data_IF_611416334866
#
_entry.id   IF_611416334866
#
_cell.length_a   1.000
_cell.length_b   1.000
_cell.length_c   1.000
_cell.angle_alpha   90.00
_cell.angle_beta   90.00
_cell.angle_gamma   90.00
#
_symmetry.space_group_name_H-M   'P 1'
#
loop_
_entity.id
_entity.type
_entity.pdbx_description
1 polymer ?
#
# COMPACT_ATOMS: atom_id res chain seq x y z
N UNK A 1 -36.69 -15.90 -6.98
CA UNK A 1 -36.16 -15.02 -5.75
C UNK A 1 -35.01 -14.52 -6.28
N UNK A 2 -34.58 -13.05 -7.07
CA UNK A 2 -33.44 -13.11 -8.05
C UNK A 2 -32.78 -12.35 -7.23
N UNK A 3 -31.61 -12.45 -7.72
CA UNK A 3 -30.20 -12.09 -7.14
C UNK A 3 -30.52 -10.10 -7.36
N UNK A 4 -30.44 -9.67 -5.59
CA UNK A 4 -30.41 -8.30 -5.38
C UNK A 4 -28.80 -7.85 -4.88
N UNK A 5 -28.38 -6.65 -5.41
CA UNK A 5 -27.81 -5.86 -5.22
C UNK A 5 -28.09 -5.56 -3.86
N UNK A 6 -27.20 -5.84 -2.99
CA UNK A 6 -27.71 -4.10 -1.65
C UNK A 6 -26.14 -3.27 -1.63
N UNK A 7 -26.99 -2.14 -1.49
CA UNK A 7 -26.80 -0.94 -1.54
C UNK A 7 -26.80 -0.90 0.13
N UNK A 8 -25.84 -0.58 0.67
CA UNK A 8 -25.36 0.23 2.08
C UNK A 8 -25.29 0.91 2.07
N UNK A 9 -26.08 2.03 2.30
CA UNK A 9 -26.11 3.45 2.43
C UNK A 9 -26.23 4.12 3.77
N UNK A 10 -24.71 4.16 4.09
CA UNK A 10 -23.95 4.57 5.46
C UNK A 10 -24.68 6.25 5.66
N UNK A 11 -25.74 6.47 5.62
CA UNK A 11 -26.56 7.79 5.88
C UNK A 11 -27.21 8.37 6.57
N UNK A 12 -26.39 8.57 7.72
CA UNK A 12 -27.10 8.58 9.15
C UNK A 12 -28.11 7.32 9.89
N UNK A 13 -28.20 6.45 8.98
CA UNK A 13 -29.10 5.10 9.28
C UNK A 13 -28.62 3.67 8.92
N UNK A 14 -27.75 3.33 9.71
CA UNK A 14 -26.98 2.26 9.46
C UNK A 14 -27.47 0.87 9.60
N UNK A 15 -29.17 1.04 8.66
CA UNK A 15 -29.99 -0.44 8.70
C UNK A 15 -30.54 -0.39 7.53
N UNK A 16 -30.93 0.81 6.65
CA UNK A 16 -31.55 1.01 5.47
C UNK A 16 -30.73 -0.27 4.12
N UNK A 17 -31.11 -0.96 3.71
CA UNK A 17 -31.02 -1.90 2.84
C UNK A 17 -31.21 -1.40 1.32
N UNK A 18 -30.62 -0.44 0.49
CA UNK A 18 -31.68 -0.03 -0.70
C UNK A 18 -31.08 -1.02 -1.94
N UNK A 19 -32.29 -1.38 -2.57
CA UNK A 19 -32.26 -2.86 -3.75
C UNK A 19 -32.36 -2.21 -5.23
N UNK A 20 -31.41 -2.12 -5.77
CA UNK A 20 -31.38 -1.46 -6.95
C UNK A 20 -31.85 -2.90 -7.87
N UNK A 21 -33.09 -2.57 -9.06
CA UNK A 21 -33.13 -2.99 -10.19
C UNK A 21 -31.70 -3.54 -11.37
N UNK A 22 -32.05 -4.65 -11.73
CA UNK A 22 -30.21 -5.11 -12.22
C UNK A 22 -29.78 -3.72 -13.50
N UNK A 23 -30.96 -3.00 -13.92
CA UNK A 23 -30.95 -2.75 -15.35
C UNK A 23 -30.27 -0.82 -15.01
N UNK A 24 -29.97 -0.76 -13.65
CA UNK A 24 -29.77 0.70 -13.36
C UNK A 24 -28.44 1.10 -14.08
N UNK A 25 -28.66 2.08 -15.39
CA UNK A 25 -27.12 2.82 -16.23
C UNK A 25 -26.96 3.87 -15.15
N UNK A 26 -27.24 4.29 -14.34
CA UNK A 26 -27.14 5.90 -13.80
C UNK A 26 -28.40 5.91 -12.26
N UNK A 27 -27.29 6.36 -11.12
CA UNK A 27 -27.69 6.35 -9.50
C UNK A 27 -28.99 7.46 -9.93
N UNK A 28 -30.14 6.86 -9.45
CA UNK A 28 -31.18 7.21 -8.67
C UNK A 28 -31.02 9.28 -8.44
N UNK A 29 -31.90 9.96 -8.96
CA UNK A 29 -31.68 11.69 -8.54
C UNK A 29 -31.31 11.70 -6.98
N UNK A 30 -32.62 10.70 -6.39
CA UNK A 30 -32.51 10.60 -4.62
C UNK A 30 -31.83 10.31 -4.08
N UNK A 31 -30.39 9.69 -4.77
CA UNK A 31 -28.99 9.60 -4.08
C UNK A 31 -28.13 10.23 -4.63
N UNK A 32 -28.31 11.37 -5.11
CA UNK A 32 -27.33 12.37 -5.02
C UNK A 32 -26.16 12.71 -4.20
N UNK A 33 -27.03 13.03 -2.98
CA UNK A 33 -26.33 13.59 -1.57
C UNK A 33 -25.78 12.57 -1.26
N UNK A 34 -25.86 11.43 -1.53
CA UNK A 34 -24.56 10.58 -0.96
C UNK A 34 -23.33 10.64 -1.11
N UNK A 35 -22.78 10.63 0.33
CA UNK A 35 -21.47 11.04 0.82
C UNK A 35 -20.37 9.69 1.20
N UNK A 36 -21.44 8.60 1.42
CA UNK A 36 -20.84 7.35 1.62
C UNK A 36 -21.50 6.15 0.94
N UNK A 37 -20.78 5.58 -0.27
CA UNK A 37 -21.74 4.61 -0.50
C UNK A 37 -21.05 3.27 0.15
N UNK A 38 -21.38 2.09 -0.29
CA UNK A 38 -20.62 0.90 -0.03
C UNK A 38 -21.32 -0.28 -0.83
N UNK A 39 -21.13 -1.05 -1.69
CA UNK A 39 -21.03 -1.93 -2.89
C UNK A 39 -20.61 -2.92 -1.84
N UNK A 40 -20.74 -3.75 -1.65
CA UNK A 40 -20.43 -5.38 -0.61
C UNK A 40 -21.42 -6.09 -1.73
N UNK A 41 -20.29 -7.29 -2.55
CA UNK A 41 -20.70 -8.34 -3.28
C UNK A 41 -20.42 -9.21 -1.97
N UNK A 42 -21.73 -10.28 -1.36
CA UNK A 42 -21.84 -11.06 -1.23
C UNK A 42 -20.91 -12.28 -1.19
N UNK A 43 -19.77 -12.69 -1.62
CA UNK A 43 -19.78 -14.42 -2.30
C UNK A 43 -19.74 -14.68 -1.19
N UNK A 44 -21.16 -16.20 -0.72
CA UNK A 44 -21.15 -17.52 -0.34
C UNK A 44 -20.55 -17.93 -0.94
N UNK A 45 -19.39 -19.03 -0.38
CA UNK A 45 -18.75 -20.41 -1.06
C UNK A 45 -18.70 -20.39 -2.40
N UNK A 46 -17.64 -21.43 -2.13
CA UNK A 46 -16.92 -21.60 -4.20
C UNK A 46 -17.97 -22.51 -4.39
N UNK A 47 -18.85 -23.04 -4.52
CA UNK A 47 -19.74 -24.01 -4.47
C UNK A 47 -21.64 -23.66 -5.13
N UNK A 48 -21.74 -22.54 -4.79
CA UNK A 48 -23.47 -22.39 -6.01
C UNK A 48 -23.07 -21.55 -6.96
N UNK A 49 -23.22 -21.92 -8.11
CA UNK A 49 -23.80 -21.58 -9.28
C UNK A 49 -23.71 -20.53 -9.45
N UNK A 50 -22.39 -19.82 -9.67
CA UNK A 50 -22.21 -17.75 -9.62
C UNK A 50 -23.45 -17.35 -10.85
N UNK A 51 -24.38 -17.36 -10.07
CA UNK A 51 -25.73 -16.04 -10.52
C UNK A 51 -24.45 -14.63 -10.61
N UNK A 52 -23.78 -14.30 -11.89
CA UNK A 52 -23.42 -13.61 -12.32
C UNK A 52 -24.17 -12.43 -12.03
N UNK A 53 -24.17 -11.71 -11.28
CA UNK A 53 -24.93 -10.27 -10.69
C UNK A 53 -24.64 -9.08 -11.77
N UNK A 54 -25.22 -9.20 -12.41
CA UNK A 54 -25.37 -7.93 -14.27
C UNK A 54 -25.49 -7.01 -13.50
N UNK A 55 -24.51 -6.33 -13.67
CA UNK A 55 -24.26 -4.82 -13.52
C UNK A 55 -24.21 -4.31 -15.18
N UNK A 56 -25.27 -3.19 -15.38
CA UNK A 56 -24.65 -2.79 -16.56
C UNK A 56 -23.27 -2.23 -16.80
N UNK A 57 -22.70 -3.29 -18.56
CA UNK A 57 -21.54 -2.54 -18.30
C UNK A 57 -20.97 -1.74 -18.61
N UNK A 58 -22.09 -0.31 -18.62
CA UNK A 58 -21.76 0.79 -18.74
C UNK A 58 -22.39 1.57 -17.84
N UNK A 59 -21.91 1.99 -16.35
CA UNK A 59 -21.95 3.07 -15.05
C UNK A 59 -21.49 4.00 -16.09
N UNK A 60 -22.78 5.18 -16.41
CA UNK A 60 -23.11 6.42 -16.56
C UNK A 60 -22.56 7.37 -15.17
N UNK A 61 -22.78 7.14 -14.70
CA UNK A 61 -22.81 8.21 -13.26
C UNK A 61 -22.29 7.25 -12.27
N UNK A 62 -21.71 9.12 -11.41
CA UNK A 62 -21.86 8.20 -10.12
C UNK A 62 -21.86 9.47 -9.43
N UNK A 63 -22.76 9.57 -8.15
CA UNK A 63 -23.09 10.45 -7.13
C UNK A 63 -21.92 11.74 -6.67
N UNK A 64 -22.39 13.34 -7.38
CA UNK A 64 -21.68 14.10 -7.39
C UNK A 64 -21.05 14.20 -5.59
N UNK A 65 -22.13 14.15 -4.95
CA UNK A 65 -21.34 13.85 -3.43
C UNK A 65 -20.49 12.91 -2.53
N UNK A 66 -19.81 12.18 -3.30
CA UNK A 66 -19.60 10.91 -3.18
C UNK A 66 -17.81 11.69 -2.25
N UNK A 67 -17.83 11.03 -1.13
CA UNK A 67 -16.66 11.22 -0.06
C UNK A 67 -16.17 9.70 -0.18
N UNK A 68 -16.87 8.87 0.49
CA UNK A 68 -16.46 7.55 0.51
C UNK A 68 -16.85 6.64 -0.26
N UNK A 69 -16.23 5.93 -1.38
CA UNK A 69 -16.52 4.62 -2.29
C UNK A 69 -16.20 3.11 -1.91
N UNK A 70 -16.89 2.11 -1.43
CA UNK A 70 -16.08 1.12 -1.35
C UNK A 70 -17.20 0.11 -2.66
N UNK A 71 -16.44 -0.36 -3.61
CA UNK A 71 -16.69 -0.80 -4.46
C UNK A 71 -16.33 -2.21 -5.03
N UNK A 72 -16.67 -3.84 -4.27
CA UNK A 72 -16.05 -4.77 -4.53
C UNK A 72 -16.44 -5.46 -6.36
N UNK A 73 -16.34 -6.07 -6.60
CA UNK A 73 -15.83 -6.36 -8.29
C UNK A 73 -16.59 -5.48 -9.43
N UNK A 74 -16.21 -4.20 -9.28
CA UNK A 74 -16.49 -2.72 -9.96
C UNK A 74 -16.25 -2.88 -11.81
N UNK A 75 -17.78 -3.33 -12.35
CA UNK A 75 -17.75 -3.99 -13.88
C UNK A 75 -17.48 -3.28 -14.45
N UNK A 76 -17.19 -2.31 -14.69
CA UNK A 76 -16.99 -1.01 -15.64
C UNK A 76 -15.24 -1.17 -16.48
N UNK A 77 -14.86 -0.97 -17.19
CA UNK A 77 -13.42 -1.32 -17.54
C UNK A 77 -12.66 0.51 -17.36
N UNK A 78 -13.44 1.45 -16.51
CA UNK A 78 -13.34 3.15 -16.60
C UNK A 78 -14.28 3.19 -15.40
N UNK A 79 -13.93 4.66 -14.91
CA UNK A 79 -15.24 4.96 -14.24
C UNK A 79 -15.74 5.60 -15.33
N UNK A 80 -16.77 6.35 -14.66
CA UNK A 80 -17.73 7.65 -15.59
C UNK A 80 -16.70 8.90 -16.11
N UNK A 81 -17.03 9.53 -17.44
CA UNK A 81 -16.57 10.04 -17.77
C UNK A 81 -16.59 12.01 -16.97
N UNK A 82 -17.69 11.96 -16.37
CA UNK A 82 -18.30 13.05 -15.72
C UNK A 82 -18.00 12.93 -14.51
N UNK A 83 -17.27 12.01 -13.55
CA UNK A 83 -17.43 11.82 -12.48
C UNK A 83 -15.88 12.58 -12.03
N UNK A 84 -16.02 13.65 -11.05
CA UNK A 84 -15.00 14.67 -10.70
C UNK A 84 -14.93 14.68 -9.30
N UNK A 85 -13.37 13.98 -9.19
CA UNK A 85 -13.12 12.95 -7.66
C UNK A 85 -12.58 14.36 -7.20
N UNK A 86 -13.33 15.55 -6.51
CA UNK A 86 -12.37 16.26 -6.39
C UNK A 86 -12.72 16.16 -4.72
N UNK A 87 -13.91 15.75 -4.11
CA UNK A 87 -14.32 16.05 -2.92
C UNK A 87 -13.82 14.36 -2.53
N UNK A 88 -13.43 13.46 -2.82
CA UNK A 88 -13.69 12.10 -2.66
C UNK A 88 -12.65 12.03 -1.71
N UNK A 89 -12.43 11.52 -0.58
CA UNK A 89 -11.59 10.88 0.55
C UNK A 89 -11.04 9.73 0.14
N UNK A 90 -12.02 8.50 0.22
CA UNK A 90 -11.84 7.67 -0.21
C UNK A 90 -11.86 6.40 -1.01
N UNK A 91 -11.44 5.87 -1.86
CA UNK A 91 -11.70 5.00 -3.22
C UNK A 91 -11.43 3.64 -2.94
N UNK A 92 -12.38 2.82 -2.75
CA UNK A 92 -11.85 0.76 -2.22
C UNK A 92 -12.89 0.58 -3.28
N UNK A 93 -11.89 -0.05 -4.29
CA UNK A 93 -12.81 -0.64 -5.37
C UNK A 93 -11.86 -2.56 -5.64
N UNK A 94 -11.20 -3.25 -4.72
CA UNK A 94 -10.85 -4.32 -5.12
C UNK A 94 -11.85 -5.25 -5.85
N UNK A 95 -10.59 -6.12 -6.63
CA UNK A 95 -11.60 -6.96 -7.88
C UNK A 95 -11.83 -6.25 -9.27
N UNK A 96 -11.86 -5.39 -9.25
CA UNK A 96 -12.70 -4.40 -10.50
C UNK A 96 -12.07 -4.94 -11.71
N UNK A 97 -12.93 -4.62 -12.93
CA UNK A 97 -12.74 -4.76 -14.45
C UNK A 97 -11.88 -3.64 -14.58
N UNK A 98 -11.17 -2.45 -14.13
CA UNK A 98 -10.63 -1.38 -14.86
C UNK A 98 -9.43 -1.55 -15.12
N UNK A 99 -9.23 -0.92 -16.38
CA UNK A 99 -7.80 -1.11 -17.32
C UNK A 99 -7.12 0.82 -16.55
N UNK A 100 -7.59 1.79 -16.83
CA UNK A 100 -7.00 3.07 -15.95
C UNK A 100 -8.28 3.43 -14.98
N UNK A 101 -7.57 3.88 -13.98
CA UNK A 101 -9.07 4.45 -12.84
C UNK A 101 -9.84 6.06 -13.77
N UNK A 102 -8.90 6.94 -14.40
CA UNK A 102 -9.78 8.20 -14.87
C UNK A 102 -8.85 8.61 -16.19
N UNK A 103 -9.26 8.40 -17.63
CA UNK A 103 -8.68 9.13 -18.90
C UNK A 103 -8.21 10.44 -18.69
N UNK A 104 -8.51 11.53 -17.85
CA UNK A 104 -7.82 12.68 -17.49
C UNK A 104 -7.37 12.77 -16.67
N UNK A 105 -6.17 14.14 -16.27
CA UNK A 105 -5.55 14.47 -14.90
C UNK A 105 -6.69 14.81 -14.19
N UNK A 106 -6.97 14.44 -13.11
CA UNK A 106 -7.95 14.80 -12.11
C UNK A 106 -7.50 15.30 -11.06
N UNK A 107 -7.94 16.44 -10.67
CA UNK A 107 -7.53 17.25 -8.82
C UNK A 107 -8.40 16.18 -7.97
N UNK A 108 -7.88 15.55 -7.14
CA UNK A 108 -7.42 15.06 -6.40
C UNK A 108 -7.70 15.43 -5.04
N UNK A 109 -8.61 16.63 -4.73
CA UNK A 109 -8.62 17.06 -3.82
C UNK A 109 -7.99 17.00 -2.30
N UNK A 110 -9.55 16.31 -2.25
CA UNK A 110 -9.21 15.61 -0.74
C UNK A 110 -8.85 14.16 -0.57
N UNK A 111 -8.40 13.96 -1.92
CA UNK A 111 -7.90 11.79 -1.68
C UNK A 111 -7.12 11.63 -0.56
N UNK A 112 -7.88 10.06 0.51
CA UNK A 112 -6.55 10.41 1.27
C UNK A 112 -6.06 8.67 1.47
N UNK A 113 -7.07 7.95 0.75
CA UNK A 113 -6.66 6.33 0.87
C UNK A 113 -7.87 6.01 -0.98
N UNK A 114 -6.72 5.08 -1.86
CA UNK A 114 -7.12 4.46 -2.44
C UNK A 114 -7.04 2.86 -2.56
N UNK A 115 -7.60 1.94 -2.98
CA UNK A 115 -7.47 0.60 -2.38
C UNK A 115 -8.12 -0.01 -3.61
N UNK A 116 -7.11 -0.37 -5.17
CA UNK A 116 -7.52 -0.88 -6.23
C UNK A 116 -6.94 -2.48 -6.44
N UNK A 117 -6.59 -3.58 -4.94
CA UNK A 117 -5.88 -4.74 -4.83
C UNK A 117 -6.82 -5.41 -5.80
N UNK A 118 -6.00 -6.37 -5.95
CA UNK A 118 -7.15 -7.85 -7.52
C UNK A 118 -7.28 -7.35 -8.43
N UNK A 119 -6.62 -5.85 -9.32
CA UNK A 119 -7.28 -5.69 -10.32
C UNK A 119 -5.96 -6.08 -11.08
N UNK A 120 -6.89 -7.02 -12.14
CA UNK A 120 -5.40 -7.59 -13.05
C UNK A 120 -5.96 -7.31 -14.25
N UNK A 121 -6.74 -6.10 -14.71
CA UNK A 121 -6.82 -5.32 -15.66
C UNK A 121 -6.34 -4.45 -15.85
N UNK A 122 -5.41 -3.43 -14.98
CA UNK A 122 -5.13 -2.08 -14.23
C UNK A 122 -3.76 -2.02 -14.72
N UNK A 123 -3.13 -1.62 -15.91
CA UNK A 123 -2.27 -1.25 -16.83
C UNK A 123 -1.55 -0.13 -16.09
N UNK A 124 -1.83 0.87 -15.58
CA UNK A 124 -1.55 2.36 -15.66
C UNK A 124 -2.73 2.88 -14.24
N UNK A 125 -1.94 3.84 -13.51
CA UNK A 125 -2.71 4.01 -12.82
C UNK A 125 -2.25 5.88 -12.75
N UNK A 126 -3.43 6.72 -12.40
CA UNK A 126 -3.40 7.73 -12.89
C UNK A 126 -1.98 8.86 -11.96
N UNK A 127 -1.81 9.82 -12.87
CA UNK A 127 -1.21 10.96 -12.07
C UNK A 127 -1.32 11.52 -10.78
N UNK A 128 -0.81 11.13 -9.85
CA UNK A 128 -1.64 11.74 -8.32
C UNK A 128 -0.55 12.95 -7.79
N UNK A 129 0.59 13.87 -8.96
CA UNK A 129 0.94 14.87 -8.67
C UNK A 129 0.03 16.32 -8.08
N UNK A 130 -1.27 15.98 -8.53
CA UNK A 130 -2.31 17.20 -8.55
C UNK A 130 -3.22 17.12 -6.96
N UNK A 131 -3.02 16.22 -6.25
CA UNK A 131 -3.75 15.65 -5.14
C UNK A 131 -3.32 16.38 -3.64
N UNK A 132 -3.62 17.81 -3.72
CA UNK A 132 -2.95 18.92 -2.78
C UNK A 132 -3.63 18.33 -1.44
N UNK A 133 -4.76 17.26 -1.17
CA UNK A 133 -4.71 17.29 0.74
C UNK A 133 -3.89 15.90 1.23
N UNK A 134 -3.20 15.04 -0.59
CA UNK A 134 -2.25 14.35 0.15
C UNK A 134 -0.89 14.70 0.78
N UNK A 135 -1.02 16.22 0.46
CA UNK A 135 0.53 16.95 1.40
C UNK A 135 -0.27 17.38 3.05
N UNK A 136 -1.18 17.02 3.42
CA UNK A 136 -1.53 17.16 4.66
C UNK A 136 -1.57 16.44 5.91
N UNK A 137 -0.48 16.37 7.06
CA UNK A 137 -0.76 15.48 8.21
C UNK A 137 -2.30 15.01 8.49
N UNK A 138 -2.05 13.89 8.48
CA UNK A 138 -3.17 13.13 8.90
C UNK A 138 -3.35 12.82 10.12
N UNK A 139 -4.29 13.15 10.73
CA UNK A 139 -4.83 13.37 12.17
C UNK A 139 -5.39 11.51 11.90
N UNK A 140 -5.21 10.64 13.24
CA UNK A 140 -5.84 9.44 13.58
C UNK A 140 -7.34 9.71 13.74
N UNK A 141 -8.50 10.14 12.64
CA UNK A 141 -9.80 9.62 12.94
C UNK A 141 -10.09 8.82 12.88
N UNK A 142 -10.75 7.97 13.75
CA UNK A 142 -11.63 6.64 13.21
C UNK A 142 -11.34 5.66 13.03
N UNK A 143 -9.73 5.22 13.13
CA UNK A 143 -8.94 4.35 13.19
C UNK A 143 -8.72 3.37 11.60
N UNK A 144 -8.82 4.51 10.75
CA UNK A 144 -8.53 4.26 9.20
C UNK A 144 -7.02 4.52 9.45
N UNK A 145 -6.29 3.63 7.87
CA UNK A 145 -5.32 4.35 7.86
C UNK A 145 -4.96 5.13 6.98
N UNK A 146 -5.48 6.42 6.97
CA UNK A 146 -4.82 7.32 6.02
C UNK A 146 -3.76 7.29 5.60
N UNK A 147 -3.48 8.02 4.27
CA UNK A 147 -2.46 7.90 3.25
C UNK A 147 -2.01 6.68 2.78
N UNK A 148 -2.80 5.75 2.55
CA UNK A 148 -2.76 4.50 1.59
C UNK A 148 -3.17 4.75 0.50
N UNK A 149 -2.04 3.82 -0.46
CA UNK A 149 -1.84 3.85 -1.95
C UNK A 149 -1.93 2.21 -1.95
N UNK A 150 -2.67 1.21 -1.90
CA UNK A 150 -3.10 -0.14 -2.31
C UNK A 150 -3.44 -0.83 -3.81
N UNK A 151 -1.91 -1.17 -4.49
CA UNK A 151 -2.21 -1.93 -5.85
C UNK A 151 -1.81 -3.20 -5.39
N UNK A 152 -1.84 -3.68 -4.64
CA UNK A 152 -1.59 -5.09 -4.43
C UNK A 152 -2.12 -6.25 -5.14
N UNK A 153 -1.69 -7.35 -6.00
CA UNK A 153 -2.34 -8.40 -6.99
C UNK A 153 -2.90 -7.29 -8.17
N UNK A 154 -2.42 -6.21 -8.66
CA UNK A 154 -2.32 -5.66 -10.06
C UNK A 154 -1.41 -6.04 -11.00
N UNK A 155 -1.41 -7.88 -11.14
CA UNK A 155 -0.17 -7.85 -12.19
C UNK A 155 -0.28 -7.04 -13.37
N UNK A 156 -1.02 -6.22 -14.07
CA UNK A 156 -0.88 -5.69 -15.45
C UNK A 156 -0.52 -4.39 -15.20
N UNK A 157 0.41 -3.46 -14.20
CA UNK A 157 0.31 -2.88 -13.56
C UNK A 157 1.71 -2.83 -13.89
N UNK A 158 2.47 -1.88 -14.69
CA UNK A 158 3.75 -2.16 -15.33
C UNK A 158 4.82 -1.09 -14.70
N UNK A 159 4.32 -0.27 -14.19
CA UNK A 159 4.62 1.42 -14.25
C UNK A 159 4.08 2.08 -13.31
N UNK A 160 4.76 3.19 -12.48
CA UNK A 160 3.88 4.04 -11.63
C UNK A 160 4.16 5.18 -12.45
N UNK A 161 3.37 6.16 -12.48
CA UNK A 161 3.44 7.50 -12.75
C UNK A 161 4.27 8.29 -11.52
N UNK A 162 4.42 9.77 -11.25
CA UNK A 162 4.78 10.75 -10.51
C UNK A 162 4.04 10.17 -9.23
N UNK A 163 4.56 9.98 -7.95
CA UNK A 163 3.78 10.03 -6.90
C UNK A 163 4.03 11.37 -5.69
N UNK A 164 3.25 11.78 -5.39
CA UNK A 164 3.68 13.38 -4.78
C UNK A 164 2.73 12.96 -3.41
N UNK A 165 2.97 13.42 -2.39
CA UNK A 165 2.56 13.84 -1.05
C UNK A 165 2.39 13.19 0.04
N UNK A 166 1.44 12.93 1.18
CA UNK A 166 2.03 12.47 2.31
C UNK A 166 1.70 10.95 2.58
N UNK A 167 1.86 10.00 1.67
CA UNK A 167 1.55 9.14 1.49
C UNK A 167 2.45 8.18 3.04
N UNK A 168 1.45 7.49 3.41
CA UNK A 168 2.33 6.82 4.75
C UNK A 168 2.45 5.03 4.38
N UNK A 169 1.78 4.73 3.41
CA UNK A 169 1.80 3.55 3.05
C UNK A 169 1.48 2.89 1.47
N UNK A 170 2.45 2.25 0.74
CA UNK A 170 2.34 2.27 -0.74
C UNK A 170 3.00 0.83 -0.55
N UNK A 171 1.85 0.06 -1.18
CA UNK A 171 1.49 -1.30 -1.17
C UNK A 171 1.48 -1.47 -3.05
N UNK A 172 2.29 -2.64 -3.39
CA UNK A 172 2.37 -2.93 -4.71
C UNK A 172 2.56 -4.37 -4.79
N UNK A 173 2.35 -5.08 -4.01
CA UNK A 173 2.79 -6.77 -4.01
C UNK A 173 2.32 -7.75 -5.55
N UNK A 174 3.02 -8.06 -5.79
CA UNK A 174 2.49 -8.77 -6.74
C UNK A 174 1.85 -8.27 -8.18
N UNK A 175 2.85 -7.29 -8.70
CA UNK A 175 2.72 -6.34 -9.25
C UNK A 175 3.86 -6.25 -10.53
N UNK A 176 3.69 -6.24 -11.75
CA UNK A 176 4.76 -6.44 -12.94
C UNK A 176 5.91 -5.01 -13.04
N UNK A 177 5.69 -4.09 -11.84
CA UNK A 177 6.72 -3.00 -11.82
C UNK A 177 8.00 -3.28 -11.75
N UNK A 178 8.61 -2.91 -12.31
CA UNK A 178 10.57 -2.60 -12.86
C UNK A 178 11.30 -1.55 -11.91
N UNK A 179 10.51 -0.57 -12.11
CA UNK A 179 11.28 0.66 -11.37
C UNK A 179 10.43 1.31 -10.96
N UNK A 180 10.52 2.11 -9.88
CA UNK A 180 9.63 3.18 -9.30
C UNK A 180 10.42 4.39 -9.55
N UNK A 181 9.39 5.05 -9.68
CA UNK A 181 9.23 6.61 -9.86
C UNK A 181 10.18 7.38 -8.86
N UNK A 182 11.41 8.03 -9.58
CA UNK A 182 12.44 8.81 -8.28
C UNK A 182 11.50 9.25 -7.33
N UNK A 183 10.27 10.07 -7.78
CA UNK A 183 9.34 11.02 -7.04
C UNK A 183 9.48 9.81 -5.02
N UNK A 184 9.38 8.85 -5.23
CA UNK A 184 9.39 8.22 -3.89
C UNK A 184 10.60 8.65 -2.77
N UNK A 185 11.80 9.07 -3.85
CA UNK A 185 12.29 9.18 -2.48
C UNK A 185 12.24 10.79 -2.01
N UNK A 186 10.94 11.47 -2.57
CA UNK A 186 10.48 12.72 -1.94
C UNK A 186 9.29 12.28 -0.70
N UNK A 187 9.20 11.11 -0.73
CA UNK A 187 7.81 10.64 0.44
C UNK A 187 8.56 10.86 1.74
N UNK A 188 8.81 11.62 1.95
CA UNK A 188 9.23 12.38 3.42
C UNK A 188 8.39 11.50 4.92
N UNK A 189 7.03 11.35 4.47
CA UNK A 189 6.49 10.84 5.81
C UNK A 189 5.54 8.96 5.34
N UNK A 190 6.50 8.52 4.17
CA UNK A 190 6.04 6.95 3.98
C UNK A 190 6.82 6.65 4.86
N UNK A 191 5.87 5.49 5.80
CA UNK A 191 6.08 4.41 6.80
C UNK A 191 6.03 3.15 6.12
N UNK A 192 5.42 2.45 4.87
CA UNK A 192 5.90 1.41 4.92
C UNK A 192 5.84 1.40 3.35
N UNK A 193 7.18 0.59 2.57
CA UNK A 193 7.01 0.43 1.17
C UNK A 193 6.90 -1.44 0.98
N UNK A 194 5.77 -2.02 0.43
CA UNK A 194 5.44 -3.20 -0.27
C UNK A 194 5.74 -3.16 -1.40
N UNK A 195 6.49 -4.18 -1.82
CA UNK A 195 6.86 -4.59 -3.36
C UNK A 195 6.85 -6.05 -3.41
N UNK A 196 6.66 -6.67 -2.36
CA UNK A 196 6.69 -8.23 -2.28
C UNK A 196 6.37 -8.47 -3.88
N UNK A 197 7.12 -9.74 -4.24
CA UNK A 197 6.58 -10.65 -5.50
C UNK A 197 6.51 -9.43 -6.46
N UNK A 198 7.50 -8.49 -6.88
CA UNK A 198 7.55 -7.70 -7.74
C UNK A 198 9.07 -7.73 -8.67
N UNK A 199 8.57 -7.39 -10.49
CA UNK A 199 9.50 -7.71 -11.30
C UNK A 199 10.66 -6.30 -10.94
N UNK A 200 10.79 -5.82 -9.63
CA UNK A 200 11.67 -4.65 -9.66
C UNK A 200 13.15 -5.30 -10.00
N UNK A 201 13.87 -3.73 -10.45
CA UNK A 201 15.16 -4.51 -10.31
C UNK A 201 16.32 -3.70 -9.68
N UNK A 202 15.56 -2.59 -8.87
CA UNK A 202 16.18 -1.92 -8.61
C UNK A 202 15.34 -0.82 -7.69
N UNK A 203 15.91 -0.65 -6.31
CA UNK A 203 15.04 0.21 -5.43
C UNK A 203 15.54 1.98 -5.76
N UNK A 204 15.00 2.84 -5.55
CA UNK A 204 14.92 4.10 -5.97
C UNK A 204 15.80 4.48 -4.52
N UNK A 205 16.79 6.16 -4.69
CA UNK A 205 17.17 6.36 -3.27
C UNK A 205 16.34 6.63 -2.40
N UNK A 206 16.35 5.64 -1.17
CA UNK A 206 15.47 5.37 0.33
C UNK A 206 16.20 6.08 1.33
N UNK A 207 17.82 6.52 1.59
CA UNK A 207 18.14 6.74 2.58
C UNK A 207 17.65 7.34 3.44
N UNK A 208 17.19 8.68 3.01
CA UNK A 208 17.08 9.55 3.52
C UNK A 208 15.70 9.90 3.95
N UNK A 209 14.82 8.77 3.95
CA UNK A 209 13.30 8.60 4.14
C UNK A 209 13.38 8.25 5.98
N UNK A 210 13.08 9.19 6.48
CA UNK A 210 13.64 9.14 7.86
C UNK A 210 12.09 8.59 8.65
N UNK A 211 11.50 8.07 8.08
CA UNK A 211 10.00 8.01 8.12
C UNK A 211 9.63 5.82 7.98
N UNK A 212 10.54 5.80 7.42
CA UNK A 212 10.64 4.53 7.21
C UNK A 212 10.63 3.78 7.70
N UNK A 213 9.61 2.94 8.27
CA UNK A 213 10.11 1.70 9.66
C UNK A 213 9.87 0.22 8.36
N UNK A 214 9.37 -0.14 7.26
CA UNK A 214 9.07 -1.05 7.03
C UNK A 214 9.25 -1.28 5.56
N UNK A 215 9.91 -2.17 5.15
CA UNK A 215 9.82 -2.61 3.61
C UNK A 215 9.97 -3.50 3.26
N UNK A 216 8.92 -4.44 2.54
CA UNK A 216 8.29 -5.82 1.99
C UNK A 216 9.50 -6.00 0.04
N UNK A 217 10.38 -6.42 0.19
CA UNK A 217 10.87 -7.12 -0.95
C UNK A 217 10.92 -8.37 -1.62
N UNK A 218 10.23 -9.24 -0.97
CA UNK A 218 10.20 -10.51 -0.94
C UNK A 218 10.10 -11.21 -2.08
N UNK A 219 10.27 -12.28 -2.60
CA UNK A 219 10.14 -12.85 -3.92
C UNK A 219 10.04 -11.86 -5.26
N UNK A 220 11.71 -11.45 -4.91
CA UNK A 220 11.66 -10.08 -6.06
C UNK A 220 12.91 -11.18 -7.14
N UNK A 221 12.36 -11.19 -7.74
CA UNK A 221 13.65 -12.27 -8.92
C UNK A 221 14.14 -11.19 -10.09
N UNK A 222 14.09 -10.35 -10.31
CA UNK A 222 14.95 -9.13 -10.81
C UNK A 222 16.06 -8.10 -10.00
N UNK A 223 15.45 -8.74 -8.62
CA UNK A 223 16.24 -7.49 -7.77
C UNK A 223 17.86 -7.85 -7.23
N UNK A 224 19.21 -7.38 -8.13
CA UNK A 224 20.19 -7.72 -8.02
C UNK A 224 21.01 -6.83 -6.65
N UNK A 225 20.82 -6.17 -6.47
CA UNK A 225 21.29 -5.08 -5.48
C UNK A 225 20.26 -4.41 -4.35
N UNK A 226 20.62 -4.01 -3.30
CA UNK A 226 19.86 -3.25 -2.17
C UNK A 226 20.62 -1.53 -2.33
N UNK A 227 20.05 -0.89 -2.49
CA UNK A 227 20.67 0.67 -2.16
C UNK A 227 21.33 0.51 -0.35
N UNK A 228 21.77 2.03 0.14
CA UNK A 228 21.84 2.10 1.41
C UNK A 228 20.43 2.39 1.84
N UNK A 229 19.83 1.63 3.22
CA UNK A 229 18.86 1.85 3.88
C UNK A 229 18.82 2.98 4.63
N UNK A 230 17.18 3.39 5.17
CA UNK A 230 17.16 4.39 6.16
C UNK A 230 17.73 4.16 7.64
N UNK A 231 17.76 5.15 8.52
CA UNK A 231 18.35 4.47 9.55
C UNK A 231 16.88 4.12 10.64
N UNK A 232 15.95 4.80 10.28
CA UNK A 232 14.25 4.39 10.81
C UNK A 232 14.31 2.95 10.54
N UNK A 233 14.71 2.43 9.53
CA UNK A 233 14.27 1.06 9.31
C UNK A 233 14.31 -0.31 10.20
N UNK A 234 13.22 -0.79 10.93
CA UNK A 234 13.18 -1.61 11.87
C UNK A 234 12.85 -2.80 10.74
N UNK A 235 11.82 -3.10 10.09
CA UNK A 235 11.79 -4.43 9.20
C UNK A 235 12.08 -4.31 7.45
N UNK A 236 13.06 -5.41 7.02
CA UNK A 236 13.88 -5.64 5.63
C UNK A 236 13.08 -6.49 5.92
N UNK A 237 12.00 -6.97 4.80
CA UNK A 237 11.36 -8.38 4.34
C UNK A 237 12.28 -9.03 2.43
N UNK A 238 13.78 -9.45 2.72
CA UNK A 238 14.09 -9.57 1.19
C UNK A 238 13.99 -11.11 1.04
N UNK A 239 13.11 -11.70 1.94
CA UNK A 239 13.59 -13.48 1.40
C UNK A 239 12.97 -13.65 0.20
N UNK A 240 13.68 -14.54 -0.17
CA UNK A 240 13.77 -15.51 -1.92
C UNK A 240 14.14 -14.86 -2.56
N UNK A 241 14.49 -13.29 -2.75
CA UNK A 241 15.16 -12.67 -3.54
C UNK A 241 16.99 -13.33 -3.91
N UNK A 242 16.27 -14.43 -5.19
CA UNK A 242 17.70 -15.32 -5.58
C UNK A 242 18.58 -14.45 -6.33
N UNK A 243 18.26 -14.10 -7.28
CA UNK A 243 19.44 -13.01 -7.76
C UNK A 243 20.13 -11.98 -6.68
N UNK A 244 20.01 -11.54 -5.71
CA UNK A 244 20.53 -10.47 -4.70
C UNK A 244 21.30 -10.68 -4.76
N UNK A 245 22.74 -9.63 -5.05
CA UNK A 245 24.27 -10.20 -4.80
C UNK A 245 24.67 -9.29 -3.51
N UNK A 246 24.77 -8.43 -3.72
CA UNK A 246 24.95 -7.38 -3.21
C UNK A 246 23.80 -6.23 -2.35
N UNK A 247 24.28 -5.79 -1.04
CA UNK A 247 23.79 -4.56 -0.12
C UNK A 247 24.75 -3.80 -0.07
N UNK A 248 24.26 -2.82 -0.07
CA UNK A 248 25.02 -1.21 0.29
C UNK A 248 25.49 -1.53 2.34
N UNK A 249 26.23 -0.17 1.72
CA UNK A 249 27.05 -0.59 3.71
C UNK A 249 26.20 0.69 4.13
N UNK A 250 25.80 0.43 5.43
CA UNK A 250 24.99 1.60 6.17
C UNK A 250 25.85 1.97 7.32
N UNK A 251 27.03 1.17 7.73
CA UNK A 251 27.70 1.11 8.88
C UNK A 251 28.13 2.23 9.44
N UNK A 252 28.96 3.18 8.67
CA UNK A 252 29.36 4.56 9.47
C UNK A 252 27.95 5.40 9.38
N UNK A 253 27.22 5.17 8.78
CA UNK A 253 25.92 6.15 9.27
C UNK A 253 25.41 5.21 10.32
N UNK A 254 25.36 4.01 10.96
CA UNK A 254 25.36 3.19 11.52
C UNK A 254 25.95 3.75 13.54
N UNK A 255 27.03 4.28 12.64
CA UNK A 255 28.29 4.36 13.91
C UNK A 255 28.13 6.12 14.04
N UNK A 256 28.17 6.84 13.33
CA UNK A 256 28.21 8.10 13.27
C UNK A 256 26.78 8.93 13.77
N UNK A 257 25.98 8.52 13.47
CA UNK A 257 24.49 8.95 14.56
C UNK A 257 24.42 9.49 15.77
N UNK A 258 23.72 9.90 16.38
CA UNK A 258 23.64 10.44 17.70
C UNK A 258 22.56 9.35 18.26
N UNK A 259 22.69 8.47 19.13
CA UNK A 259 22.07 7.48 19.73
C UNK A 259 20.77 7.48 20.20
N UNK A 260 20.42 8.76 20.23
CA UNK A 260 19.00 9.89 21.25
C UNK A 260 17.87 10.10 20.12
N UNK A 261 18.65 9.87 18.71
CA UNK A 261 17.55 10.28 17.53
C UNK A 261 17.12 9.02 16.90
N UNK A 262 17.25 7.67 17.22
CA UNK A 262 16.94 6.54 16.85
C UNK A 262 15.50 6.33 17.51
N UNK A 263 14.72 6.38 17.07
CA UNK A 263 13.49 6.23 17.38
C UNK A 263 13.51 4.45 17.40
N UNK A 264 13.13 3.61 18.49
CA UNK A 264 13.07 2.54 18.76
C UNK A 264 12.27 1.86 18.01
N UNK A 265 11.89 1.05 16.80
CA UNK A 265 10.78 0.66 16.32
C UNK A 265 10.69 -0.90 16.66
N UNK A 266 9.42 -1.52 17.38
CA UNK A 266 9.11 -2.89 17.68
C UNK A 266 9.31 -4.02 17.14
N UNK A 267 10.29 -3.67 15.87
CA UNK A 267 10.57 -5.13 14.86
C UNK A 267 11.88 -4.46 14.62
N UNK A 268 12.50 -5.10 14.59
CA UNK A 268 14.09 -5.23 14.12
C UNK A 268 14.51 -6.30 13.81
N UNK A 269 13.86 -6.88 12.21
CA UNK A 269 14.22 -7.51 11.46
C UNK A 269 14.51 -7.70 10.20
N UNK A 270 15.54 -8.36 9.85
CA UNK A 270 16.18 -7.85 8.77
C UNK A 270 16.16 -9.44 7.79
N UNK A 271 15.12 -9.80 7.13
CA UNK A 271 14.88 -11.59 6.65
C UNK A 271 15.79 -11.00 5.01
N UNK A 272 17.01 -11.97 5.04
CA UNK A 272 17.69 -12.37 4.03
C UNK A 272 17.34 -13.95 3.26
N UNK A 273 16.71 -14.86 4.16
CA UNK A 273 16.54 -16.33 3.60
C UNK A 273 16.61 -16.59 2.37
N UNK A 274 17.09 -17.41 2.01
CA UNK A 274 16.49 -18.22 0.54
C UNK A 274 17.48 -17.13 -0.79
N UNK A 275 18.18 -15.61 -0.10
CA UNK A 275 19.47 -15.08 -1.12
C UNK A 275 20.67 -15.72 -1.32
N UNK A 276 20.18 -16.88 -1.85
CA UNK A 276 21.48 -17.54 -2.39
C UNK A 276 22.84 -17.19 -3.15
N UNK A 277 22.52 -16.17 -4.33
CA UNK A 277 23.79 -15.01 -4.50
C UNK A 277 24.34 -14.04 -3.99
N UNK A 278 23.88 -13.67 -2.63
CA UNK A 278 25.24 -12.41 -1.99
C UNK A 278 25.97 -13.10 -1.76
N UNK A 279 27.24 -12.01 -1.87
CA UNK A 279 28.32 -12.38 -1.62
C UNK A 279 28.74 -12.34 -0.15
N UNK A 280 29.88 -12.48 -0.04
CA UNK A 280 30.53 -12.73 1.43
C UNK A 280 30.53 -11.53 2.19
N UNK A 281 30.81 -10.18 1.45
CA UNK A 281 31.02 -9.05 1.84
C UNK A 281 29.53 -8.48 2.48
N UNK A 282 28.50 -8.84 1.18
CA UNK A 282 27.18 -8.39 1.80
C UNK A 282 26.82 -9.26 2.91
N UNK A 283 26.86 -10.82 3.22
CA UNK A 283 26.48 -11.49 4.49
C UNK A 283 27.31 -10.49 5.55
N UNK A 284 28.52 -10.51 5.75
CA UNK A 284 29.16 -9.97 6.80
C UNK A 284 28.20 -8.31 6.88
N UNK A 285 28.24 -7.67 5.83
CA UNK A 285 27.41 -6.42 6.30
C UNK A 285 26.23 -6.37 7.41
N UNK A 286 25.37 -7.23 6.26
CA UNK A 286 24.22 -7.71 7.20
C UNK A 286 24.00 -8.26 8.55
N UNK A 287 25.00 -9.43 8.78
CA UNK A 287 25.30 -9.44 10.40
C UNK A 287 25.61 -8.22 10.96
N UNK A 288 26.95 -7.68 10.57
CA UNK A 288 27.86 -6.39 11.51
C UNK A 288 26.59 -5.37 11.02
N UNK A 289 25.68 -4.45 10.33
CA UNK A 289 24.48 -3.97 10.80
C UNK A 289 23.42 -4.80 11.98
N UNK A 290 23.14 -5.70 11.88
CA UNK A 290 22.41 -6.53 12.60
C UNK A 290 23.02 -6.27 14.29
N UNK A 291 24.05 -6.68 13.99
CA UNK A 291 24.33 -6.31 15.71
C UNK A 291 24.59 -4.82 15.91
N UNK A 292 24.82 -4.30 15.26
CA UNK A 292 24.82 -2.53 15.92
C UNK A 292 22.99 -1.95 15.88
N UNK A 293 22.11 -2.54 15.06
CA UNK A 293 20.99 -2.28 15.61
C UNK A 293 20.42 -2.41 17.08
N UNK A 294 20.96 -4.58 17.23
CA UNK A 294 20.36 -4.95 17.98
C UNK A 294 21.35 -3.80 19.65
N UNK A 295 22.36 -3.35 19.87
CA UNK A 295 23.68 -2.54 20.64
C UNK A 295 22.75 -1.47 20.47
N UNK A 296 22.21 -0.70 19.87
CA UNK A 296 21.63 0.68 19.96
C UNK A 296 20.29 0.60 20.17
N UNK A 297 19.46 -0.16 19.65
CA UNK A 297 17.99 -0.57 20.85
C UNK A 297 18.07 -1.13 22.14
N UNK A 298 19.09 -2.01 22.44
CA UNK A 298 19.43 -2.58 23.68
C UNK A 298 19.80 -0.78 24.74
N UNK A 299 20.60 -0.30 24.16
CA UNK A 299 21.03 1.39 24.64
C UNK A 299 20.15 2.13 25.53
N UNK A 300 18.71 2.00 24.57
CA UNK A 300 18.38 3.43 24.28
C UNK A 300 16.74 2.67 25.38
N UNK A 301 16.50 1.65 25.51
CA UNK A 301 15.77 1.20 26.37
C UNK A 301 16.30 0.56 27.78
N UNK A 302 17.59 0.62 27.80
CA UNK A 302 18.17 0.78 29.16
C UNK A 302 18.13 2.10 29.83
N UNK A 303 18.24 3.00 28.85
CA UNK A 303 18.27 4.44 28.91
C UNK A 303 16.60 5.20 29.73
N UNK A 304 15.47 4.52 28.98
CA UNK A 304 14.15 4.22 28.60
C UNK A 304 13.32 3.46 29.79
N UNK A 305 13.67 2.65 30.76
CA UNK A 305 13.59 1.82 31.36
C UNK A 305 12.27 1.83 32.83
N UNK A 306 11.12 1.95 32.57
CA UNK A 306 10.08 2.01 33.69
C UNK A 306 8.94 0.04 32.84
N UNK A 307 9.04 0.29 31.19
CA UNK A 307 8.67 -0.79 30.23
C UNK A 307 8.75 -1.24 29.03
N UNK A 308 8.86 -2.66 29.39
CA UNK A 308 9.04 -3.38 28.03
C UNK A 308 10.42 -4.50 27.98
N UNK A 309 9.77 -5.43 29.19
CA UNK A 309 10.58 -7.05 29.38
C UNK A 309 10.17 -7.43 28.25
N UNK A 310 9.38 -7.53 27.67
CA UNK A 310 9.25 -8.90 26.48
C UNK A 310 10.33 -8.96 25.25
N UNK A 311 11.26 -7.86 24.56
CA UNK A 311 11.91 -8.09 23.54
C UNK A 311 12.87 -8.94 23.50
N UNK A 312 12.83 -9.04 24.87
CA UNK A 312 14.73 -10.12 24.83
C UNK A 312 14.19 -11.99 24.08
N UNK A 313 13.35 -12.52 23.99
CA UNK A 313 12.69 -13.86 24.12
C UNK A 313 12.46 -14.37 22.58
N UNK A 314 11.97 -13.38 21.59
CA UNK A 314 12.09 -13.40 20.46
C UNK A 314 13.45 -14.03 19.44
N UNK A 315 14.59 -13.39 19.73
CA UNK A 315 15.27 -13.48 18.92
C UNK A 315 16.60 -14.52 19.05
N UNK A 316 16.77 -15.32 20.34
CA UNK A 316 17.56 -16.47 20.20
C UNK A 316 17.07 -17.93 19.29
N UNK A 317 16.26 -17.68 18.61
CA UNK A 317 15.93 -18.69 17.51
C UNK A 317 16.01 -18.63 16.38
N UNK A 318 16.49 -17.64 16.01
CA UNK A 318 16.85 -17.27 14.60
C UNK A 318 18.57 -17.70 14.12
N UNK A 319 19.36 -18.19 14.72
CA UNK A 319 20.93 -18.36 15.10
C UNK A 319 21.21 -19.64 14.86
N UNK A 320 19.64 -20.90 14.43
CA UNK A 320 19.92 -21.81 14.12
C UNK A 320 18.89 -22.53 13.05
N UNK A 321 19.13 -22.50 11.96
CA UNK A 321 19.34 -23.43 10.16
C UNK A 321 19.95 -22.24 9.10
#
# INVERSE_FOLDING_TARGET
>A
MHDLLYLKIIDGEPHKLHYFPQDIHSFPPRLRYLDHVVFKNRRRSADEVSQKLHFPQDIQSLPPALRYLEWWNYPSKSLPSNFVPQIIVELKMPHNKLKKLWTVVQNLGNLKHIDLRFSYRLTQIPDLSCAPNLKKPWNFEHGRKHGTLSFDDCCGLKSLPTITGNIKYLKLGSTAVKELPSSISSLENLISLDLSNCEIEKLPNIKDLSRLIEIRISDCKNLQSLPELPLSLGLLDAHRCTPLRTVSDSISRLVEGCWSDYQATPYNEFLFGNCSKLDQTSRNQIMTQSQIRILRTTTISVSQSEEMSRVSLSLLLFISI
#
